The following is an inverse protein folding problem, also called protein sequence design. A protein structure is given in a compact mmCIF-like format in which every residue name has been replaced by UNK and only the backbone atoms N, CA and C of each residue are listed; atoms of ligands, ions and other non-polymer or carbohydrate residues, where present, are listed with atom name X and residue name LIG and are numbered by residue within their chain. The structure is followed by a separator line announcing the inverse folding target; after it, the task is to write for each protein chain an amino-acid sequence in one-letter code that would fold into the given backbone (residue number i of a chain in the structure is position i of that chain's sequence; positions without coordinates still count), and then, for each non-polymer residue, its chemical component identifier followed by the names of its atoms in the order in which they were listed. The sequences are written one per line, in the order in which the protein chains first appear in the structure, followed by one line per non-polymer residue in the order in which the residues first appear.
data_IF_023648942461
#
_entry.id   IF_023648942461
#
_cell.length_a   1.000
_cell.length_b   1.000
_cell.length_c   1.000
_cell.angle_alpha   90.00
_cell.angle_beta   90.00
_cell.angle_gamma   90.00
#
_symmetry.space_group_name_H-M   'P 1'
#
loop_
_entity.id
_entity.type
_entity.pdbx_description
1 polymer ?
#
# COMPACT_ATOMS: atom_id res chain seq x y z
N UNK A 1 -12.56 -10.82 2.81
CA UNK A 1 -12.65 -9.94 1.40
C UNK A 1 -11.67 -9.03 1.08
N UNK A 2 -10.82 -9.12 -0.29
CA UNK A 2 -9.75 -8.90 -0.92
C UNK A 2 -10.68 -6.97 -1.20
N UNK A 3 -10.01 -6.00 -0.97
CA UNK A 3 -10.51 -4.90 -1.10
C UNK A 3 -10.21 -4.15 -2.80
N UNK A 4 -11.12 -3.66 -3.85
CA UNK A 4 -10.38 -2.47 -4.63
C UNK A 4 -10.23 -1.79 -4.32
N UNK A 5 -8.96 -1.49 -5.09
CA UNK A 5 -8.35 -0.27 -5.11
C UNK A 5 -8.92 0.66 -6.08
N UNK A 6 -8.86 1.79 -5.85
CA UNK A 6 -9.63 3.09 -6.61
C UNK A 6 -8.87 3.30 -7.08
N UNK A 7 -9.26 3.83 -8.48
CA UNK A 7 -8.59 4.39 -9.54
C UNK A 7 -8.59 6.14 -9.49
N UNK A 8 -7.98 6.75 -10.01
CA UNK A 8 -7.72 8.22 -10.15
C UNK A 8 -8.94 8.46 -10.19
N UNK A 9 -9.87 8.11 -11.68
CA UNK A 9 -11.39 8.27 -12.07
C UNK A 9 -12.73 7.98 -11.39
N UNK A 10 -12.27 6.95 -10.61
CA UNK A 10 -13.65 6.81 -9.35
C UNK A 10 -13.20 7.97 -8.36
N UNK A 11 -12.06 8.35 -7.81
CA UNK A 11 -11.62 9.12 -6.40
C UNK A 11 -12.16 10.40 -7.04
N UNK A 12 -11.85 11.02 -8.32
CA UNK A 12 -12.74 12.21 -8.82
C UNK A 12 -14.07 12.07 -8.91
N UNK A 13 -14.69 10.96 -9.46
CA UNK A 13 -16.39 11.07 -9.35
C UNK A 13 -16.87 11.06 -7.72
N UNK A 14 -15.80 10.47 -6.99
CA UNK A 14 -16.54 10.21 -4.95
C UNK A 14 -16.09 12.13 -4.64
N UNK A 15 -15.31 12.72 -5.04
CA UNK A 15 -14.93 14.35 -4.84
C UNK A 15 -15.76 15.19 -5.48
N UNK A 16 -15.81 14.95 -6.64
CA UNK A 16 -17.50 15.35 -7.17
C UNK A 16 -18.85 15.59 -6.54
N UNK A 17 -19.05 14.22 -6.31
CA UNK A 17 -20.49 13.84 -5.68
C UNK A 17 -20.11 14.57 -4.32
N UNK A 18 -19.20 14.09 -3.59
CA UNK A 18 -19.33 15.00 -2.29
C UNK A 18 -19.37 16.48 -2.36
N UNK A 19 -18.94 17.02 -3.34
CA UNK A 19 -19.37 18.36 -3.70
C UNK A 19 -20.95 18.88 -3.89
N UNK A 20 -21.76 17.91 -4.05
CA UNK A 20 -23.02 17.73 -4.80
C UNK A 20 -23.68 17.54 -3.70
N UNK A 21 -23.65 17.44 -2.37
CA UNK A 21 -23.50 16.87 -1.65
C UNK A 21 -24.40 15.30 -1.43
N UNK A 22 -23.91 14.58 -1.96
CA UNK A 22 -24.78 13.17 -2.36
C UNK A 22 -24.11 12.30 -1.13
N UNK A 23 -25.43 11.68 -0.99
CA UNK A 23 -25.13 10.33 -0.01
C UNK A 23 -23.75 9.32 0.15
N UNK A 24 -22.52 8.85 1.00
CA UNK A 24 -21.47 8.07 0.30
C UNK A 24 -22.31 6.19 -0.17
N UNK A 25 -23.56 6.16 0.27
CA UNK A 25 -24.75 5.27 0.00
C UNK A 25 -24.83 5.27 -1.87
N UNK A 26 -25.51 6.46 -1.98
CA UNK A 26 -25.64 6.51 -3.48
C UNK A 26 -24.41 6.62 -4.24
N UNK A 27 -23.43 7.20 -3.43
CA UNK A 27 -22.12 7.42 -4.63
C UNK A 27 -21.45 5.65 -4.87
N UNK A 28 -21.87 4.89 -3.64
CA UNK A 28 -21.25 3.57 -3.99
C UNK A 28 -22.24 2.69 -4.93
N UNK A 29 -23.36 3.32 -4.92
CA UNK A 29 -24.67 2.57 -6.03
C UNK A 29 -24.01 2.96 -7.78
N UNK A 30 -23.83 4.41 -7.69
CA UNK A 30 -23.37 4.77 -9.01
C UNK A 30 -22.28 4.08 -9.61
N UNK A 31 -20.99 3.78 -8.84
CA UNK A 31 -19.80 3.31 -8.76
C UNK A 31 -19.68 1.54 -9.10
N UNK A 32 -20.89 1.20 -8.61
CA UNK A 32 -21.21 -0.11 -8.68
C UNK A 32 -20.16 -0.90 -7.25
N UNK A 33 -20.00 -0.50 -5.89
CA UNK A 33 -19.33 -0.07 -4.95
C UNK A 33 -20.13 -0.64 -4.10
N UNK A 34 -19.39 -1.17 -2.93
CA UNK A 34 -20.10 -1.58 -1.69
C UNK A 34 -19.91 -0.28 -1.12
N UNK A 35 -21.16 0.61 -0.29
CA UNK A 35 -20.81 1.74 0.84
C UNK A 35 -19.67 1.39 1.90
N UNK A 36 -19.24 0.47 1.64
CA UNK A 36 -17.76 0.02 3.08
C UNK A 36 -16.74 0.33 2.23
N UNK A 37 -16.25 0.33 0.62
CA UNK A 37 -15.43 0.96 0.28
C UNK A 37 -14.93 2.34 -0.01
N UNK A 38 -16.85 3.09 -0.13
CA UNK A 38 -16.39 4.78 -0.45
C UNK A 38 -16.14 4.92 1.00
N UNK A 39 -16.14 4.41 2.20
CA UNK A 39 -16.22 5.27 3.49
C UNK A 39 -14.90 4.66 3.90
N UNK A 40 -14.53 3.20 3.64
CA UNK A 40 -12.91 3.41 4.05
C UNK A 40 -12.06 4.34 3.09
N UNK A 41 -12.48 4.56 1.91
CA UNK A 41 -11.82 5.59 1.04
C UNK A 41 -11.64 6.87 2.05
N UNK A 42 -12.65 7.80 1.76
CA UNK A 42 -12.85 8.67 3.18
C UNK A 42 -11.97 8.81 4.29
N UNK A 43 -12.21 7.75 5.16
CA UNK A 43 -11.46 8.03 6.40
C UNK A 43 -9.97 7.12 6.00
N UNK A 44 -9.54 6.98 5.43
CA UNK A 44 -8.22 6.82 4.71
C UNK A 44 -7.47 7.79 4.39
N UNK A 45 -8.43 8.61 3.18
CA UNK A 45 -7.64 9.48 2.68
C UNK A 45 -7.96 11.18 2.10
N UNK A 46 -8.98 11.36 3.33
CA UNK A 46 -9.36 12.70 3.53
C UNK A 46 -7.76 12.86 4.52
N UNK A 47 -7.62 14.29 4.02
CA UNK A 47 -6.28 14.45 4.85
C UNK A 47 -6.62 15.79 5.86
N UNK A 48 -6.56 15.77 7.43
CA UNK A 48 -6.94 16.48 8.43
C UNK A 48 -6.35 18.14 8.03
N UNK A 49 -4.97 18.03 7.47
CA UNK A 49 -4.43 19.13 6.96
C UNK A 49 -5.24 20.19 5.78
N UNK A 50 -6.48 19.40 5.00
CA UNK A 50 -7.41 20.24 4.16
C UNK A 50 -8.57 20.41 4.65
N UNK A 51 -8.52 20.81 5.89
CA UNK A 51 -10.23 21.33 7.05
C UNK A 51 -11.02 20.16 6.96
N UNK A 52 -10.39 18.52 6.35
CA UNK A 52 -11.46 17.76 6.64
C UNK A 52 -11.94 18.22 5.12
N UNK A 53 -11.69 18.48 3.85
CA UNK A 53 -11.98 18.33 3.17
C UNK A 53 -11.92 17.23 1.78
N UNK A 54 -12.47 16.40 1.00
CA UNK A 54 -11.89 15.04 0.29
C UNK A 54 -11.40 15.56 -1.42
N UNK A 55 -10.41 15.35 -1.50
CA UNK A 55 -9.48 15.56 -2.55
C UNK A 55 -8.53 14.74 -3.33
N UNK A 56 -9.23 14.25 -4.29
CA UNK A 56 -9.03 12.70 -5.11
C UNK A 56 -7.63 13.04 -4.87
N UNK A 57 -6.77 13.88 -5.57
CA UNK A 57 -5.58 13.98 -5.72
C UNK A 57 -4.27 13.92 -4.69
N UNK A 58 -5.11 14.25 -3.48
CA UNK A 58 -4.08 14.29 -2.11
C UNK A 58 -4.54 12.79 -1.88
N UNK A 59 -5.63 12.32 -2.13
CA UNK A 59 -6.07 10.64 -1.80
C UNK A 59 -5.28 9.80 -2.44
N UNK A 60 -5.20 9.60 -3.59
CA UNK A 60 -4.43 9.44 -4.68
C UNK A 60 -2.87 9.42 -3.90
N UNK A 61 -2.30 10.70 -3.91
CA UNK A 61 -0.81 10.82 -2.98
C UNK A 61 -0.53 10.24 -1.78
N UNK A 62 -1.63 10.11 -0.62
CA UNK A 62 -1.70 9.33 0.11
C UNK A 62 -2.21 7.46 0.21
N UNK A 63 -2.37 7.32 -0.73
CA UNK A 63 -2.06 5.94 -0.96
C UNK A 63 -1.37 5.21 -2.21
N UNK A 64 -0.53 6.16 -2.82
CA UNK A 64 0.64 5.85 -3.28
C UNK A 64 1.99 5.89 -1.99
N UNK A 65 2.05 6.70 -1.74
CA UNK A 65 2.63 7.15 -0.18
C UNK A 65 2.77 6.08 0.72
N UNK A 66 1.19 5.25 1.05
CA UNK A 66 1.11 3.75 1.58
C UNK A 66 1.73 2.60 1.27
N UNK A 67 1.40 2.44 -0.32
CA UNK A 67 2.06 1.36 -0.81
C UNK A 67 3.61 1.25 -0.87
N UNK A 68 4.13 2.77 -1.15
CA UNK A 68 6.15 2.96 -0.68
C UNK A 68 6.21 2.62 0.34
N UNK A 69 5.78 2.80 1.28
CA UNK A 69 6.40 2.70 2.85
C UNK A 69 5.88 1.29 3.21
N UNK A 70 4.89 0.70 2.57
CA UNK A 70 4.48 -0.61 2.92
C UNK A 70 5.88 -1.38 2.48
N UNK A 71 7.15 -0.64 1.68
CA UNK A 71 7.60 -1.44 0.64
C UNK A 71 9.00 -1.40 1.08
N UNK A 72 9.08 0.17 1.69
CA UNK A 72 10.24 0.54 2.37
C UNK A 72 9.92 -0.35 4.12
N UNK A 73 8.98 -0.95 4.59
CA UNK A 73 9.24 -1.16 5.52
C UNK A 73 9.18 -3.03 4.75
N UNK A 74 10.05 -3.29 3.92
CA UNK A 74 10.17 -4.85 3.34
C UNK A 74 11.35 -5.31 4.23
N UNK A 75 10.97 -6.60 4.33
CA UNK A 75 12.40 -6.94 5.42
C UNK A 75 13.10 -7.09 4.66
N UNK A 76 13.89 -6.59 3.63
CA UNK A 76 14.96 -6.93 2.68
C UNK A 76 15.64 -5.28 3.37
N UNK A 77 15.04 -3.86 3.27
CA UNK A 77 15.06 -2.76 3.34
C UNK A 77 15.68 -2.70 4.72
N UNK A 78 15.13 -3.17 5.57
CA UNK A 78 15.85 -3.34 7.17
C UNK A 78 16.64 -4.21 7.49
N UNK A 79 17.23 -4.73 6.49
CA UNK A 79 18.80 -5.26 6.36
C UNK A 79 19.69 -4.45 6.89
N UNK A 80 20.96 -4.98 7.51
CA UNK A 80 21.90 -4.21 7.24
C UNK A 80 23.04 -4.33 6.13
N UNK A 81 23.36 -3.51 5.64
CA UNK A 81 24.14 -3.56 4.32
C UNK A 81 25.22 -4.74 3.79
N UNK A 82 25.51 -5.30 4.94
CA UNK A 82 26.26 -6.16 4.12
C UNK A 82 25.44 -7.82 4.61
N UNK A 83 24.16 -8.03 5.18
CA UNK A 83 23.22 -8.74 4.63
C UNK A 83 22.34 -8.50 3.22
N UNK A 84 22.03 -7.49 3.06
CA UNK A 84 21.91 -6.86 1.64
C UNK A 84 22.82 -7.25 0.71
N UNK A 85 24.37 -7.40 0.69
CA UNK A 85 25.20 -7.53 -0.29
C UNK A 85 25.30 -8.84 -0.64
N UNK A 86 24.94 -9.73 0.55
CA UNK A 86 24.88 -10.81 0.94
C UNK A 86 24.17 -12.02 0.24
N UNK A 87 22.68 -10.91 0.87
CA UNK A 87 21.60 -11.87 -0.41
C UNK A 87 21.66 -11.04 -1.95
N UNK A 88 22.18 -10.02 -2.47
CA UNK A 88 22.38 -9.99 -3.73
C UNK A 88 23.15 -10.73 -4.71
N UNK A 89 24.30 -10.79 -3.47
CA UNK A 89 25.26 -11.90 -4.41
C UNK A 89 24.67 -13.27 -4.71
N UNK A 90 23.95 -14.18 -3.38
CA UNK A 90 23.40 -15.42 -3.54
C UNK A 90 22.14 -15.35 -4.58
N UNK A 91 21.42 -14.87 -4.90
CA UNK A 91 20.51 -14.46 -5.84
C UNK A 91 20.90 -14.56 -7.09
N UNK A 92 22.55 -13.66 -7.50
CA UNK A 92 23.12 -13.57 -8.83
C UNK A 92 23.87 -14.87 -8.92
N UNK A 93 24.03 -15.89 -7.86
CA UNK A 93 24.03 -17.18 -7.83
C UNK A 93 22.84 -18.56 -8.37
N UNK A 94 21.86 -17.73 -8.70
CA UNK A 94 20.58 -18.76 -8.81
C UNK A 94 20.39 -19.16 -7.12
N UNK A 95 20.81 -18.94 -6.07
CA UNK A 95 20.71 -19.92 -4.68
C UNK A 95 18.93 -19.12 -4.48
N UNK A 96 18.56 -20.40 -3.80
CA UNK A 96 16.93 -20.77 -3.51
C UNK A 96 16.85 -19.28 -2.50
N UNK A 97 15.49 -18.73 -2.75
CA UNK A 97 15.23 -17.96 -1.54
C UNK A 97 15.19 -18.83 0.24
N UNK A 98 15.10 -20.20 0.11
CA UNK A 98 14.92 -21.04 1.40
C UNK A 98 16.20 -21.28 2.02
N UNK A 99 17.29 -21.18 1.11
CA UNK A 99 18.47 -21.63 0.82
C UNK A 99 18.80 -20.79 1.92
N UNK A 100 18.96 -19.33 1.30
CA UNK A 100 19.37 -18.07 1.60
C UNK A 100 18.93 -17.50 3.16
N UNK A 101 17.43 -17.89 3.31
CA UNK A 101 16.88 -17.61 4.44
C UNK A 101 17.52 -18.42 5.55
N UNK A 102 17.83 -19.61 5.18
CA UNK A 102 18.79 -20.88 6.01
C UNK A 102 19.71 -20.37 6.17
N UNK A 103 20.29 -19.60 5.70
CA UNK A 103 21.97 -19.07 5.95
C UNK A 103 22.02 -17.85 6.44
N UNK A 104 21.02 -16.98 6.03
CA UNK A 104 21.32 -15.90 6.70
C UNK A 104 20.90 -15.91 8.72
N UNK A 105 19.93 -17.59 8.75
CA UNK A 105 20.04 -17.32 10.17
C UNK A 105 20.50 -18.02 10.65
N UNK A 106 21.63 -18.07 9.89
CA UNK A 106 23.12 -19.28 10.21
C UNK A 106 24.21 -18.16 10.86
N UNK A 107 24.35 -17.60 9.66
CA UNK A 107 25.59 -16.70 9.53
C UNK A 107 25.19 -15.26 9.81
N UNK A 108 24.33 -14.80 10.31
CA UNK A 108 24.00 -13.36 10.53
C UNK A 108 22.82 -13.29 11.71
N UNK A 109 22.59 -14.43 12.29
CA UNK A 109 21.59 -14.35 13.61
C UNK A 109 20.29 -13.94 12.98
N UNK A 110 19.46 -13.39 11.20
CA UNK A 110 18.71 -12.61 11.27
C UNK A 110 17.90 -13.35 10.55
N UNK A 111 16.68 -13.19 10.18
CA UNK A 111 15.34 -13.79 9.84
C UNK A 111 14.76 -12.58 8.93
N UNK A 112 15.05 -13.45 7.94
CA UNK A 112 14.47 -12.46 6.55
C UNK A 112 12.79 -13.33 5.93
N UNK A 113 11.97 -12.96 5.98
CA UNK A 113 10.80 -13.37 5.79
C UNK A 113 10.42 -13.04 4.15
N UNK A 114 10.60 -13.92 3.19
CA UNK A 114 10.50 -13.74 1.73
C UNK A 114 8.88 -13.17 2.05
N UNK A 115 8.32 -12.15 1.07
CA UNK A 115 6.84 -12.07 0.86
C UNK A 115 6.58 -12.69 -0.04
N UNK A 116 5.39 -13.62 -0.49
CA UNK A 116 5.25 -13.95 -2.13
C UNK A 116 4.68 -12.99 -2.34
#
# INVERSE_FOLDING_TARGET
MKGKHLNLHERFYIEKRIIDGVTQATIARELGLSRSTVSRELKRNTDPAFHGLYSCRRADTLAKARRLNKSTRDAFNQQTPQTQDFIRKELALHTSPEVISGRLRHEFRTKLIWVR
#
